data_IF_442773182719
#
_entry.id   IF_442773182719
#
_cell.length_a   1.000
_cell.length_b   1.000
_cell.length_c   1.000
_cell.angle_alpha   90.00
_cell.angle_beta   90.00
_cell.angle_gamma   90.00
#
_symmetry.space_group_name_H-M   'P 1'
#
loop_
_entity.id
_entity.type
_entity.pdbx_description
1 polymer ?
#
# COMPACT_ATOMS: atom_id res chain seq x y z
N UNK A 1 3.45 12.74 -22.19
CA UNK A 1 3.99 12.20 -20.94
C UNK A 1 4.50 11.06 -20.88
N UNK A 2 5.68 11.10 -20.05
CA UNK A 2 6.49 10.12 -20.05
C UNK A 2 5.70 8.89 -18.86
N UNK A 3 5.72 7.94 -18.93
CA UNK A 3 5.18 6.81 -18.31
C UNK A 3 6.09 5.97 -16.99
N UNK A 4 5.66 6.51 -15.92
CA UNK A 4 6.22 5.76 -14.88
C UNK A 4 6.18 4.47 -14.78
N UNK A 5 7.17 3.97 -14.55
CA UNK A 5 7.12 1.77 -14.58
C UNK A 5 6.86 1.71 -13.17
N UNK A 6 5.99 1.26 -12.93
CA UNK A 6 5.73 0.51 -11.13
C UNK A 6 6.78 -0.54 -10.74
N UNK A 7 7.48 -1.21 -9.84
CA UNK A 7 7.74 -2.30 -9.61
C UNK A 7 6.97 -3.65 -9.33
N UNK A 8 7.99 -4.75 -9.65
CA UNK A 8 6.51 -6.22 -9.15
C UNK A 8 5.88 -6.00 -7.24
N UNK A 9 4.51 -6.17 -7.44
CA UNK A 9 4.42 -6.47 -6.28
C UNK A 9 4.73 -7.39 -5.54
N UNK A 10 4.71 -7.78 -3.98
CA UNK A 10 4.84 -8.82 -3.07
C UNK A 10 3.94 -9.66 -3.12
N UNK A 11 3.76 -10.87 -3.54
CA UNK A 11 3.26 -12.16 -3.20
C UNK A 11 2.54 -12.41 -1.87
N UNK A 12 3.93 -12.22 -1.24
CA UNK A 12 3.69 -12.53 0.58
C UNK A 12 3.85 -11.12 1.14
N UNK A 13 2.30 -11.26 1.96
CA UNK A 13 1.84 -10.23 2.76
C UNK A 13 2.78 -10.35 3.98
N UNK A 14 2.52 -9.30 4.82
CA UNK A 14 3.45 -9.32 5.91
C UNK A 14 2.23 -9.49 7.36
N UNK A 15 1.35 -9.12 7.04
CA UNK A 15 -0.17 -9.71 8.05
C UNK A 15 -0.73 -11.17 7.39
N UNK A 16 -1.64 -11.50 8.12
CA UNK A 16 -2.52 -12.41 8.03
C UNK A 16 -3.95 -11.34 7.26
N UNK A 17 -4.69 -12.28 6.89
CA UNK A 17 -5.84 -11.49 6.29
C UNK A 17 -6.67 -11.03 7.55
N UNK A 18 -7.07 -12.38 8.52
CA UNK A 18 -7.78 -12.14 10.04
C UNK A 18 -7.38 -10.99 10.89
N UNK A 19 -5.97 -10.78 10.39
CA UNK A 19 -5.29 -9.73 11.00
C UNK A 19 -5.37 -8.28 10.62
N UNK A 20 -5.84 -8.28 9.31
CA UNK A 20 -6.42 -6.68 8.42
C UNK A 20 -7.73 -7.01 8.46
N UNK A 21 -8.27 -8.06 8.70
CA UNK A 21 -9.78 -7.75 9.01
C UNK A 21 -10.04 -6.67 10.18
N UNK A 22 -9.44 -7.50 11.56
CA UNK A 22 -10.19 -6.76 12.80
C UNK A 22 -9.53 -5.65 13.01
N UNK A 23 -7.97 -5.09 12.36
CA UNK A 23 -7.80 -4.03 12.26
C UNK A 23 -7.74 -2.54 11.50
N UNK A 24 -9.05 -2.88 10.27
CA UNK A 24 -9.14 -2.05 9.45
C UNK A 24 -10.26 -0.56 9.86
N UNK A 25 -9.53 0.26 9.66
CA UNK A 25 -10.74 1.45 9.92
C UNK A 25 -10.44 2.34 8.84
N UNK A 26 -11.72 3.65 9.02
CA UNK A 26 -11.61 4.74 7.65
C UNK A 26 -10.29 5.69 8.53
N UNK A 27 -9.26 5.90 7.91
CA UNK A 27 -8.55 7.03 8.50
C UNK A 27 -8.55 8.50 7.19
N UNK A 28 -8.97 9.32 8.06
CA UNK A 28 -9.27 10.91 7.24
C UNK A 28 -8.41 11.82 7.72
N UNK A 29 -7.36 11.41 8.56
CA UNK A 29 -5.85 12.60 8.34
C UNK A 29 -4.76 11.67 8.16
N UNK A 30 -4.03 12.24 7.49
CA UNK A 30 -2.91 12.43 6.77
C UNK A 30 -1.34 12.62 6.60
N UNK A 31 -0.71 12.05 6.90
CA UNK A 31 0.60 12.81 6.85
C UNK A 31 1.29 13.27 5.69
N UNK A 32 1.75 14.34 5.84
CA UNK A 32 2.61 15.28 4.75
C UNK A 32 3.68 14.54 4.05
N UNK A 33 3.77 12.86 4.47
CA UNK A 33 5.10 12.06 3.82
C UNK A 33 4.51 11.63 2.52
N UNK A 34 4.98 11.53 1.97
CA UNK A 34 4.87 11.27 0.61
C UNK A 34 5.38 9.45 0.28
N UNK A 35 4.22 8.68 0.08
CA UNK A 35 3.88 6.91 -0.29
C UNK A 35 5.14 6.56 -1.33
N UNK A 36 6.05 5.62 -0.85
CA UNK A 36 7.32 4.88 -1.42
C UNK A 36 6.68 4.28 -2.84
N UNK A 37 7.13 4.24 -3.75
CA UNK A 37 6.74 4.07 -5.23
C UNK A 37 6.38 2.05 -5.05
N UNK A 38 7.12 1.19 -4.02
CA UNK A 38 6.52 0.03 -3.74
C UNK A 38 5.52 0.02 -2.85
N UNK A 39 4.90 1.19 -2.50
CA UNK A 39 3.93 1.03 -0.96
C UNK A 39 2.40 1.33 -2.20
N UNK A 40 2.60 2.34 -3.36
CA UNK A 40 1.88 2.42 -4.34
C UNK A 40 2.01 1.37 -5.30
N UNK A 41 2.66 0.71 -5.79
CA UNK A 41 2.64 -0.64 -6.37
C UNK A 41 2.08 -1.51 -6.09
N UNK A 42 1.77 -1.71 -4.55
CA UNK A 42 1.52 -3.01 -4.14
C UNK A 42 -0.10 -2.44 -3.55
N UNK A 43 -0.48 -1.46 -3.36
CA UNK A 43 -2.17 -0.91 -3.55
C UNK A 43 -3.04 -1.24 -5.31
N UNK A 44 -2.36 -1.12 -5.82
CA UNK A 44 -2.64 -1.66 -7.85
C UNK A 44 -2.49 -3.14 -8.17
#
# INVERSE_FOLDING_TARGET
MEKIKLPKPRLKGALSLEETIQKRRSIRSYSSKELKIEEISQLC
#
